data_IF_495997714828
#
_entry.id   IF_495997714828
#
_cell.length_a   1.000
_cell.length_b   1.000
_cell.length_c   1.000
_cell.angle_alpha   90.00
_cell.angle_beta   90.00
_cell.angle_gamma   90.00
#
_symmetry.space_group_name_H-M   'P 1'
#
loop_
_entity.id
_entity.type
_entity.pdbx_description
1 polymer ?
#
# COMPACT_ATOMS: atom_id res chain seq x y z
N UNK A 1 -7.59 25.81 9.54
CA UNK A 1 -7.77 25.68 8.31
C UNK A 1 -7.09 24.33 7.48
N UNK A 2 -5.77 24.52 7.92
CA UNK A 2 -4.52 23.88 7.38
C UNK A 2 -4.55 22.34 8.38
N UNK A 3 -4.67 22.60 9.44
CA UNK A 3 -5.05 21.59 10.56
C UNK A 3 -5.87 20.29 9.95
N UNK A 4 -7.30 21.12 9.71
CA UNK A 4 -7.97 20.05 9.29
C UNK A 4 -8.02 19.43 8.17
N UNK A 5 -7.90 20.04 6.79
CA UNK A 5 -7.34 19.24 5.66
C UNK A 5 -6.06 18.19 5.88
N UNK A 6 -5.06 18.40 7.21
CA UNK A 6 -3.70 17.87 7.28
C UNK A 6 -4.80 16.35 8.02
N UNK A 7 -5.54 16.43 8.70
CA UNK A 7 -6.47 15.51 9.28
C UNK A 7 -6.64 14.72 8.83
N UNK A 8 -7.79 15.11 7.71
CA UNK A 8 -8.64 14.68 6.56
C UNK A 8 -7.45 13.65 5.82
N UNK A 9 -6.71 14.18 5.64
CA UNK A 9 -5.36 13.88 4.42
C UNK A 9 -4.48 12.38 5.62
N UNK A 10 -4.06 12.59 6.36
CA UNK A 10 -3.63 11.42 7.35
C UNK A 10 -4.87 10.34 7.29
N UNK A 11 -5.87 10.53 7.72
CA UNK A 11 -7.06 9.79 8.16
C UNK A 11 -7.65 8.80 6.80
N UNK A 12 -6.89 9.53 5.99
CA UNK A 12 -7.53 9.36 4.13
C UNK A 12 -6.54 8.24 4.01
N UNK A 13 -5.12 8.57 4.37
CA UNK A 13 -4.22 7.88 4.23
C UNK A 13 -3.98 6.42 5.04
N UNK A 14 -4.37 6.70 6.26
CA UNK A 14 -4.22 5.30 7.34
C UNK A 14 -5.23 4.28 6.48
N UNK A 15 -6.70 5.11 6.47
CA UNK A 15 -7.66 4.39 5.89
C UNK A 15 -7.40 3.40 4.49
N UNK A 16 -7.16 3.99 3.56
CA UNK A 16 -6.75 3.18 1.99
C UNK A 16 -5.33 2.18 2.62
N UNK A 17 -4.37 2.22 3.31
CA UNK A 17 -3.89 1.19 3.78
C UNK A 17 -4.19 0.32 4.69
N UNK A 18 -5.10 0.35 5.27
CA UNK A 18 -5.76 -0.60 6.38
C UNK A 18 -6.62 -1.45 5.53
N UNK A 19 -7.52 -0.63 4.52
CA UNK A 19 -8.30 -1.36 3.47
C UNK A 19 -6.88 -2.54 2.91
N UNK A 20 -5.85 -2.10 2.33
CA UNK A 20 -5.35 -3.15 1.94
C UNK A 20 -4.59 -4.36 2.51
N UNK A 21 -4.15 -3.81 3.68
CA UNK A 21 -3.82 -5.04 4.37
C UNK A 21 -4.64 -5.61 4.56
N UNK A 22 -6.14 -5.41 5.19
CA UNK A 22 -6.93 -5.90 5.81
C UNK A 22 -7.24 -7.02 4.35
N UNK A 23 -7.47 -6.44 3.61
CA UNK A 23 -7.24 -7.47 1.51
C UNK A 23 -6.34 -8.68 1.90
N UNK A 24 -5.57 -8.20 2.58
CA UNK A 24 -4.42 -9.42 2.21
C UNK A 24 -3.91 -10.59 3.19
N UNK A 25 -5.19 -9.69 4.56
CA UNK A 25 -5.20 -11.15 5.80
C UNK A 25 -4.12 -10.29 6.39
N UNK A 26 -3.45 -9.55 6.35
CA UNK A 26 -2.06 -8.99 7.08
C UNK A 26 -2.39 -8.07 8.12
N UNK A 27 -3.67 -7.86 8.43
CA UNK A 27 -3.91 -6.30 9.26
C UNK A 27 -3.85 -6.79 10.78
N UNK A 28 -3.13 -7.81 11.10
CA UNK A 28 -3.00 -7.71 12.54
C UNK A 28 -2.67 -6.75 13.45
N UNK A 29 -2.51 -7.22 14.96
CA UNK A 29 -2.24 -5.78 15.77
C UNK A 29 -0.61 -5.16 15.66
N UNK A 30 0.11 -5.93 15.39
CA UNK A 30 1.61 -5.37 15.27
C UNK A 30 1.55 -4.47 14.26
N UNK A 31 0.90 -4.88 12.28
CA UNK A 31 1.03 -4.52 11.76
C UNK A 31 0.19 -2.81 11.53
N UNK A 32 -1.28 -3.13 12.40
CA UNK A 32 -1.53 -2.42 12.52
C UNK A 32 -0.79 -0.96 13.19
N UNK A 33 0.16 -1.05 13.94
CA UNK A 33 1.05 -0.44 14.99
C UNK A 33 1.86 0.26 13.90
N UNK A 34 2.05 -0.67 12.46
CA UNK A 34 3.11 0.06 11.99
C UNK A 34 2.59 1.23 11.35
N UNK A 35 1.77 1.48 11.11
CA UNK A 35 0.22 2.25 9.76
C UNK A 35 0.34 3.65 10.84
N UNK A 36 0.23 3.21 12.68
CA UNK A 36 -0.40 4.33 13.33
C UNK A 36 1.38 5.22 13.37
N UNK A 37 2.19 4.38 13.38
CA UNK A 37 3.65 4.75 13.68
C UNK A 37 4.04 5.60 12.35
N UNK A 38 3.79 5.17 10.79
CA UNK A 38 4.22 5.90 9.56
C UNK A 38 2.95 7.46 10.23
N UNK A 39 1.66 7.23 10.23
CA UNK A 39 0.69 8.36 10.65
C UNK A 39 1.11 9.38 11.74
N UNK A 40 1.81 9.36 12.19
CA UNK A 40 2.69 9.87 13.75
C UNK A 40 3.35 10.59 12.95
N UNK A 41 4.81 9.84 12.28
CA UNK A 41 5.47 10.56 11.58
C UNK A 41 5.25 11.25 10.39
N UNK A 42 4.56 10.92 9.95
CA UNK A 42 3.68 11.39 8.53
C UNK A 42 3.39 13.09 9.15
N UNK A 43 2.98 12.75 10.33
CA UNK A 43 2.03 14.19 10.14
C UNK A 43 3.05 14.97 11.14
N UNK A 44 4.61 15.03 11.62
CA UNK A 44 5.33 15.91 11.22
C UNK A 44 5.87 16.25 10.50
N UNK A 45 6.21 15.41 9.53
CA UNK A 45 6.81 15.29 8.50
C UNK A 45 6.00 16.64 7.63
N UNK A 46 4.61 16.51 7.27
CA UNK A 46 3.57 17.59 7.00
C UNK A 46 3.68 18.90 7.19
N UNK A 47 4.06 18.60 8.80
CA UNK A 47 3.86 20.19 9.37
C UNK A 47 5.25 21.00 9.11
N UNK A 48 6.35 20.20 8.63
CA UNK A 48 7.10 20.82 7.83
C UNK A 48 7.24 21.20 6.55
N UNK A 49 7.08 20.25 5.63
CA UNK A 49 6.42 20.86 4.28
C UNK A 49 5.27 20.61 3.98
N UNK A 50 3.97 21.59 3.83
CA UNK A 50 2.72 21.42 3.98
C UNK A 50 2.37 20.71 2.39
N UNK A 51 2.99 20.98 1.56
CA UNK A 51 2.60 20.50 0.33
C UNK A 51 2.87 19.04 0.38
N UNK A 52 3.55 18.48 1.11
CA UNK A 52 3.81 16.91 1.27
C UNK A 52 2.16 15.99 1.13
N UNK A 53 1.69 16.76 2.01
CA UNK A 53 0.14 16.49 2.29
C UNK A 53 -0.59 15.47 1.21
N UNK A 54 -0.01 15.93 -0.43
CA UNK A 54 -0.98 15.39 -1.52
C UNK A 54 -0.02 14.04 -2.02
N UNK A 55 1.22 14.02 -0.91
CA UNK A 55 1.68 12.82 -1.02
C UNK A 55 1.69 11.76 -0.03
N UNK A 56 0.38 11.69 0.95
CA UNK A 56 0.75 10.84 2.30
C UNK A 56 0.30 9.85 1.74
N UNK A 57 -0.88 9.53 0.92
CA UNK A 57 -1.05 8.06 0.50
C UNK A 57 -0.22 6.89 0.09
N UNK A 58 0.12 7.54 -0.80
CA UNK A 58 1.73 7.16 -1.00
C UNK A 58 2.85 6.82 -0.36
N UNK A 59 3.24 8.02 0.53
CA UNK A 59 4.13 7.58 1.42
C UNK A 59 4.14 6.75 2.96
N UNK A 60 2.21 7.01 2.82
CA UNK A 60 2.33 5.77 4.23
C UNK A 60 2.38 4.50 3.14
N UNK A 61 1.66 3.84 2.68
CA UNK A 61 1.88 3.15 1.94
C UNK A 61 3.29 2.18 2.12
N UNK A 62 4.26 3.18 1.63
CA UNK A 62 5.62 2.73 1.48
C UNK A 62 6.22 2.74 2.57
N UNK A 63 6.08 3.67 4.07
CA UNK A 63 6.49 3.39 4.92
C UNK A 63 6.18 1.85 5.38
N UNK A 64 4.82 1.28 5.44
CA UNK A 64 4.17 0.05 5.70
C UNK A 64 4.79 -0.94 5.11
N UNK A 65 4.84 -0.54 3.89
CA UNK A 65 5.41 -2.08 2.99
C UNK A 65 6.97 -1.90 3.70
N UNK A 66 7.43 -1.35 3.91
CA UNK A 66 9.25 -1.14 4.43
C UNK A 66 9.14 -2.02 5.67
N UNK A 67 7.90 -1.69 6.25
CA UNK A 67 8.44 -2.27 7.98
C UNK A 67 7.79 -3.85 7.88
N UNK A 68 7.09 -4.17 6.52
CA UNK A 68 6.47 -5.30 6.51
C UNK A 68 7.85 -6.38 6.00
N UNK A 69 8.57 -5.76 5.21
CA UNK A 69 9.61 -6.02 4.63
C UNK A 69 10.27 -6.94 5.66
N UNK A 70 11.11 -5.91 6.74
CA UNK A 70 12.00 -5.61 7.32
C UNK A 70 11.68 -7.19 8.47
N UNK A 71 10.13 -7.19 8.86
CA UNK A 71 9.79 -8.26 10.25
C UNK A 71 8.95 -9.47 9.75
N UNK A 72 8.10 -9.10 8.39
CA UNK A 72 7.88 -10.06 8.24
C UNK A 72 8.07 -10.65 6.81
N UNK A 73 8.13 -9.86 5.73
CA UNK A 73 8.40 -10.50 4.30
C UNK A 73 7.96 -9.55 3.02
N UNK A 74 8.14 -9.63 1.64
CA UNK A 74 7.25 -8.77 0.81
C UNK A 74 5.73 -9.01 0.78
N UNK A 75 5.90 -7.62 0.98
CA UNK A 75 4.17 -7.45 0.13
C UNK A 75 3.40 -6.02 -0.42
N UNK A 76 2.94 -5.69 -1.24
CA UNK A 76 1.84 -6.89 -1.32
C UNK A 76 2.25 -7.78 -2.59
N UNK A 77 2.31 -8.98 -2.31
CA UNK A 77 2.77 -9.90 -3.60
C UNK A 77 1.83 -9.56 -5.08
N UNK A 78 2.56 -9.59 -6.11
CA UNK A 78 2.61 -9.54 -7.46
C UNK A 78 1.49 -10.55 -7.85
N UNK A 79 0.35 -10.00 -7.91
CA UNK A 79 -0.69 -11.34 -8.71
C UNK A 79 -1.04 -11.19 -10.27
N UNK A 80 -0.18 -10.50 -11.00
CA UNK A 80 0.06 -10.30 -12.03
C UNK A 80 1.74 -11.24 -12.75
N UNK A 81 2.40 -11.67 -11.85
CA UNK A 81 3.38 -12.51 -12.38
C UNK A 81 3.39 -13.96 -11.29
N UNK A 82 2.28 -14.28 -10.28
CA UNK A 82 2.19 -15.15 -9.25
C UNK A 82 2.84 -16.61 -9.96
N UNK A 83 1.93 -16.49 -11.17
CA UNK A 83 2.72 -18.52 -11.90
C UNK A 83 3.39 -18.11 -12.26
N UNK A 84 3.77 -16.98 -13.12
CA UNK A 84 5.00 -17.18 -13.98
C UNK A 84 6.19 -17.02 -13.07
N UNK A 85 6.24 -16.55 -12.29
CA UNK A 85 7.35 -16.25 -11.44
C UNK A 85 7.68 -17.67 -10.74
N UNK A 86 7.02 -18.66 -10.86
CA UNK A 86 7.28 -19.84 -10.22
C UNK A 86 8.40 -20.09 -9.89
N UNK A 87 9.50 -19.64 -11.48
CA UNK A 87 10.57 -20.71 -11.73
C UNK A 87 11.72 -19.45 -10.99
N UNK A 88 11.58 -18.06 -11.10
CA UNK A 88 12.04 -17.21 -10.15
C UNK A 88 12.51 -17.76 -8.68
N UNK A 89 14.41 -17.75 -8.82
CA UNK A 89 14.75 -17.89 -7.65
C UNK A 89 14.27 -17.52 -6.41
N UNK A 90 14.08 -15.85 -6.81
CA UNK A 90 13.99 -14.90 -5.57
C UNK A 90 12.35 -15.16 -5.06
N UNK A 91 11.65 -15.91 -5.94
CA UNK A 91 10.04 -16.41 -5.05
C UNK A 91 9.26 -14.49 -5.90
N UNK A 92 8.15 -14.96 -5.27
CA UNK A 92 7.57 -13.76 -5.76
C UNK A 92 7.75 -12.58 -5.57
N UNK A 93 7.29 -11.38 -5.87
CA UNK A 93 7.96 -10.13 -5.60
C UNK A 93 6.99 -9.79 -5.67
N UNK A 94 6.91 -8.22 -4.45
CA UNK A 94 6.03 -7.03 -4.17
C UNK A 94 5.80 -6.18 -5.15
N UNK A 95 4.79 -5.83 -4.94
CA UNK A 95 4.39 -4.71 -6.05
C UNK A 95 4.97 -3.10 -5.46
N UNK A 96 5.09 -2.77 -6.75
CA UNK A 96 5.84 -0.79 -6.28
C UNK A 96 4.46 -0.06 -6.19
N UNK A 97 4.90 1.25 -5.94
CA UNK A 97 4.07 2.05 -5.51
C UNK A 97 4.40 3.21 -6.52
N UNK A 98 3.48 3.69 -7.50
CA UNK A 98 3.73 4.60 -8.79
C UNK A 98 2.19 5.65 -8.64
N UNK A 99 3.08 6.69 -8.63
CA UNK A 99 3.97 7.25 -8.24
C UNK A 99 4.91 7.19 -6.88
N UNK A 100 5.81 7.25 -6.50
CA UNK A 100 6.08 7.72 -5.63
C UNK A 100 5.94 8.88 -4.48
N UNK A 101 5.92 9.63 -5.50
CA UNK A 101 5.74 10.76 -4.84
C UNK A 101 4.76 11.47 -6.02
N UNK A 102 3.59 11.54 -5.55
CA UNK A 102 2.54 12.16 -6.37
C UNK A 102 1.33 11.64 -5.81
N UNK A 103 0.17 12.20 -6.33
CA UNK A 103 -0.92 11.80 -6.09
C UNK A 103 -1.40 10.35 -6.81
N UNK A 104 -2.72 9.48 -6.17
CA UNK A 104 -3.15 8.90 -6.40
C UNK A 104 -2.23 7.60 -7.09
N UNK A 105 -1.61 7.21 -5.89
CA UNK A 105 -0.63 6.57 -6.10
C UNK A 105 -1.33 4.80 -6.64
N UNK A 106 -0.71 4.00 -7.23
CA UNK A 106 -1.38 2.96 -7.22
C UNK A 106 -0.89 1.94 -7.10
N UNK A 107 -1.01 0.34 -6.92
CA UNK A 107 0.02 -0.63 -7.17
C UNK A 107 0.11 -1.33 -8.55
N UNK A 108 1.91 -1.35 -8.63
CA UNK A 108 1.64 -1.01 -9.92
C UNK A 108 3.10 -2.93 -10.06
N UNK A 109 3.19 -3.35 -11.08
CA UNK A 109 4.21 -4.64 -10.97
C UNK A 109 5.04 -4.13 -11.58
N UNK A 110 6.40 -3.92 -10.93
CA UNK A 110 7.26 -3.40 -11.49
C UNK A 110 7.96 -4.18 -12.85
N UNK A 111 7.81 -5.64 -12.78
CA UNK A 111 8.22 -6.60 -14.05
C UNK A 111 7.59 -5.94 -15.43
N UNK A 112 6.33 -6.15 -15.56
CA UNK A 112 5.39 -5.82 -16.66
C UNK A 112 5.28 -4.29 -16.94
N UNK A 113 5.05 -3.50 -15.98
CA UNK A 113 4.56 -2.58 -15.56
C UNK A 113 2.93 -2.52 -15.67
N UNK A 114 2.26 -3.56 -15.15
CA UNK A 114 0.90 -3.34 -15.29
C UNK A 114 0.13 -2.84 -13.48
N UNK A 115 -0.74 -1.58 -14.43
CA UNK A 115 -1.54 -1.09 -12.67
C UNK A 115 -2.21 -2.47 -12.29
N UNK A 116 -2.31 -2.79 -11.33
CA UNK A 116 -3.18 -3.97 -10.42
C UNK A 116 -4.00 -3.06 -9.81
N UNK A 117 -3.87 -1.81 -8.80
CA UNK A 117 -5.35 -1.37 -8.20
C UNK A 117 -4.35 0.06 -7.97
N UNK A 118 -5.49 0.34 -7.67
CA UNK A 118 -5.06 2.25 -6.53
C UNK A 118 -4.86 1.63 -5.05
N UNK A 119 -3.73 2.25 -4.67
CA UNK A 119 -3.65 2.12 -3.32
C UNK A 119 -4.89 2.20 -2.50
N UNK A 120 -5.83 1.13 -1.90
CA UNK A 120 -6.26 1.27 -1.24
C UNK A 120 -7.66 0.69 -1.36
N UNK A 121 -7.15 -0.22 -2.99
CA UNK A 121 -8.14 -0.93 -3.86
C UNK A 121 -7.83 -2.20 -3.90
N UNK A 122 -6.85 -3.27 -3.36
CA UNK A 122 -6.23 -4.24 -3.38
C UNK A 122 -7.65 -5.14 -3.16
N UNK A 123 -8.02 -5.02 -2.46
CA UNK A 123 -9.48 -5.88 -2.06
C UNK A 123 -10.52 -6.29 -3.50
N UNK A 124 -10.36 -4.90 -4.73
CA UNK A 124 -11.35 -5.30 -5.56
C UNK A 124 -10.24 -6.27 -6.76
N UNK A 125 -8.77 -5.99 -6.57
CA UNK A 125 -8.08 -6.38 -7.74
C UNK A 125 -7.60 -7.95 -7.29
N UNK A 126 -7.02 -8.14 -6.53
CA UNK A 126 -6.26 -9.11 -5.90
C UNK A 126 -7.20 -10.01 -5.37
N UNK A 127 -7.95 -9.82 -4.34
CA UNK A 127 -8.63 -10.76 -3.74
C UNK A 127 -9.62 -11.26 -3.98
N UNK A 128 -10.37 -10.37 -5.19
CA UNK A 128 -11.44 -10.48 -6.19
C UNK A 128 -11.30 -11.94 -6.89
N UNK A 129 -9.99 -11.96 -6.90
CA UNK A 129 -9.83 -12.62 -8.75
C UNK A 129 -9.97 -13.87 -8.14
N UNK A 130 -9.50 -14.57 -6.91
CA UNK A 130 -9.28 -16.37 -7.03
C UNK A 130 -10.81 -16.31 -6.60
N UNK A 131 -11.56 -16.23 -5.96
CA UNK A 131 -12.46 -16.56 -5.34
C UNK A 131 -13.70 -16.29 -6.33
N UNK A 132 -13.90 -15.37 -7.09
CA UNK A 132 -15.06 -14.76 -7.49
C UNK A 132 -14.36 -15.22 -8.68
N UNK A 133 -13.81 -15.46 -8.98
CA UNK A 133 -12.86 -16.05 -10.74
C UNK A 133 -14.27 -16.89 -10.69
N UNK A 134 -14.49 -17.24 -9.54
CA UNK A 134 -15.25 -18.26 -9.07
C UNK A 134 -16.64 -17.57 -10.05
N UNK A 135 -16.77 -16.78 -9.45
CA UNK A 135 -17.61 -16.00 -9.29
C UNK A 135 -17.79 -15.52 -11.13
N UNK A 136 -16.56 -15.46 -11.20
CA UNK A 136 -16.33 -14.45 -12.52
C UNK A 136 -17.04 -15.55 -13.38
#
# INVERSE_FOLDING_TARGET
MEHRGLEQALHRARALILADLTAGDVAGPDVVTFVEDSVVHRRWWVEQWPEGAAYLDGLVAQDVQDALLERYGRWPLCPVCRGADAVDASGPHALDIEPELGPEPRWVCGRTGAVVAPVGGLDRAGGAGPADGGAG
#
